data_IF_500814376360
#
_entry.id   IF_500814376360
#
_cell.length_a   1.000
_cell.length_b   1.000
_cell.length_c   1.000
_cell.angle_alpha   90.00
_cell.angle_beta   90.00
_cell.angle_gamma   90.00
#
_symmetry.space_group_name_H-M   'P 1'
#
loop_
_entity.id
_entity.type
_entity.pdbx_description
1 polymer ?
#
# COMPACT_ATOMS: atom_id res chain seq x y z
N UNK A 1 12.14 18.00 2.03
CA UNK A 1 12.45 16.64 1.98
C UNK A 1 10.88 16.52 2.22
N UNK A 2 10.00 16.45 1.34
CA UNK A 2 8.25 16.77 1.77
C UNK A 2 7.40 15.41 0.70
N UNK A 3 8.38 15.50 -0.44
CA UNK A 3 7.99 14.66 -1.37
C UNK A 3 7.82 13.21 -0.98
N UNK A 4 8.44 12.40 -0.47
CA UNK A 4 8.75 11.13 -0.26
C UNK A 4 7.72 10.96 1.08
N UNK A 5 7.89 12.10 1.85
CA UNK A 5 6.81 11.30 2.86
C UNK A 5 5.54 11.71 2.35
N UNK A 6 4.90 12.76 1.49
CA UNK A 6 3.81 12.73 0.81
C UNK A 6 3.38 11.38 0.24
N UNK A 7 4.59 10.73 -0.49
CA UNK A 7 3.96 9.88 -1.30
C UNK A 7 3.61 9.07 -0.41
N UNK A 8 4.63 8.47 0.37
CA UNK A 8 4.34 7.26 1.34
C UNK A 8 2.84 6.98 2.14
N UNK A 9 2.70 8.49 2.51
CA UNK A 9 0.80 9.00 2.84
C UNK A 9 0.12 8.15 1.98
N UNK A 10 0.54 8.82 1.02
CA UNK A 10 -0.47 8.06 -0.19
C UNK A 10 -0.45 7.10 -0.48
N UNK A 11 0.32 6.20 -0.25
CA UNK A 11 0.37 4.50 -0.35
C UNK A 11 0.10 4.22 0.89
N UNK A 12 0.26 4.33 2.08
CA UNK A 12 -0.83 4.07 3.12
C UNK A 12 -2.21 4.38 3.12
N UNK A 13 -2.99 5.67 2.57
CA UNK A 13 -4.13 6.44 2.44
C UNK A 13 -5.09 5.05 1.60
N UNK A 14 -4.08 4.77 0.55
CA UNK A 14 -4.90 3.97 -0.15
C UNK A 14 -4.82 2.60 -0.34
N UNK A 15 -4.22 1.97 0.50
CA UNK A 15 -4.50 0.65 0.91
C UNK A 15 -5.45 0.72 2.11
N UNK A 16 -5.73 1.55 2.89
CA UNK A 16 -7.09 1.88 3.95
C UNK A 16 -7.98 1.97 3.13
N UNK A 17 -8.22 3.21 1.80
CA UNK A 17 -9.16 3.21 0.98
C UNK A 17 -9.63 1.86 0.40
N UNK A 18 -8.30 0.72 0.14
CA UNK A 18 -8.95 -0.66 -0.81
C UNK A 18 -9.78 -1.54 0.07
N UNK A 19 -9.24 -1.46 1.26
CA UNK A 19 -9.83 -2.00 2.83
C UNK A 19 -10.99 -1.54 2.86
N UNK A 20 -11.14 -0.06 3.14
CA UNK A 20 -12.68 0.21 2.98
C UNK A 20 -13.79 0.25 1.95
N UNK A 21 -13.52 0.15 1.05
CA UNK A 21 -14.08 0.28 -0.25
C UNK A 21 -14.44 -1.22 -1.17
N UNK A 22 -13.63 -2.30 -0.69
CA UNK A 22 -14.22 -3.56 -1.14
C UNK A 22 -14.04 -4.24 0.13
N UNK A 23 -15.26 -4.51 0.24
CA UNK A 23 -16.01 -5.71 1.42
C UNK A 23 -15.10 -7.23 0.99
N UNK A 24 -15.05 -6.93 -0.54
CA UNK A 24 -14.49 -8.82 -0.76
C UNK A 24 -12.97 -9.11 -0.48
N UNK A 25 -12.34 -7.85 -1.10
CA UNK A 25 -10.75 -7.59 -0.64
C UNK A 25 -10.31 -7.52 0.95
N UNK A 26 -11.03 -7.15 1.38
CA UNK A 26 -10.96 -7.45 3.23
C UNK A 26 -11.19 -8.31 3.58
N UNK A 27 -12.64 -9.10 3.48
CA UNK A 27 -12.74 -10.63 3.62
C UNK A 27 -12.09 -11.41 3.38
N UNK A 28 -11.07 -11.42 1.81
CA UNK A 28 -9.95 -12.24 1.58
C UNK A 28 -8.84 -11.70 2.05
N UNK A 29 -8.75 -10.50 2.54
CA UNK A 29 -7.28 -10.43 3.57
C UNK A 29 -7.73 -10.86 5.23
N UNK A 30 -8.66 -10.86 5.44
CA UNK A 30 -9.08 -11.15 7.09
C UNK A 30 -9.21 -12.98 7.43
N UNK A 31 -9.39 -13.37 6.05
CA UNK A 31 -9.02 -14.96 5.92
C UNK A 31 -7.89 -15.26 5.34
N UNK A 32 -6.63 -14.59 5.29
CA UNK A 32 -5.40 -14.64 4.89
C UNK A 32 -5.64 -15.55 3.46
N UNK A 33 -6.47 -15.28 2.53
CA UNK A 33 -5.95 -15.44 0.93
C UNK A 33 -5.22 -14.69 0.43
N UNK A 34 -5.65 -13.08 1.00
CA UNK A 34 -4.26 -12.70 0.17
C UNK A 34 -3.88 -11.29 0.98
N UNK A 35 -2.98 -10.87 0.75
CA UNK A 35 -2.30 -9.60 1.41
C UNK A 35 -1.99 -8.82 0.99
N UNK A 36 -2.33 -7.70 1.51
CA UNK A 36 -2.47 -6.04 0.70
C UNK A 36 -1.04 -5.17 1.64
N UNK A 37 -0.18 -5.11 0.49
CA UNK A 37 1.02 -4.26 1.50
C UNK A 37 1.23 -3.07 0.43
N UNK A 38 1.83 -2.31 1.06
CA UNK A 38 2.18 -1.19 0.51
C UNK A 38 3.70 -1.06 -0.50
N UNK A 39 4.18 -0.16 -1.58
CA UNK A 39 5.49 -0.32 -1.77
C UNK A 39 5.87 1.21 -2.61
N UNK A 40 6.64 1.88 -2.41
CA UNK A 40 7.40 2.59 -2.62
C UNK A 40 8.88 1.99 -3.85
N UNK A 41 8.75 2.46 -5.05
CA UNK A 41 9.44 2.10 -6.24
C UNK A 41 10.82 3.16 -6.35
N UNK A 42 12.00 3.29 -6.14
CA UNK A 42 12.98 4.17 -6.56
C UNK A 42 13.38 4.15 -7.98
N UNK A 43 13.39 4.82 -8.53
CA UNK A 43 13.04 5.12 -10.27
C UNK A 43 15.20 5.12 -10.28
N UNK A 44 15.99 5.52 -9.83
CA UNK A 44 17.34 6.15 -9.66
C UNK A 44 17.73 4.81 -9.47
N UNK A 45 17.51 4.15 -8.65
CA UNK A 45 18.15 2.63 -8.09
C UNK A 45 17.61 1.35 -8.20
N UNK A 46 16.33 1.65 -8.59
CA UNK A 46 15.58 0.66 -8.76
C UNK A 46 15.26 -0.54 -7.76
N UNK A 47 15.01 0.14 -6.90
CA UNK A 47 14.90 -0.70 -5.33
C UNK A 47 13.13 -0.22 -5.25
N UNK A 48 12.94 -1.54 -4.57
CA UNK A 48 11.63 -1.44 -3.63
C UNK A 48 11.51 -1.31 -2.41
N UNK A 49 11.10 -0.98 -2.00
CA UNK A 49 11.00 -0.88 -0.50
C UNK A 49 9.35 -1.09 -0.09
N UNK A 50 8.98 -2.20 1.06
CA UNK A 50 7.43 -2.86 0.94
C UNK A 50 7.60 -2.34 2.72
N UNK A 51 6.03 -2.05 2.15
CA UNK A 51 6.10 -1.62 4.27
C UNK A 51 4.57 -2.09 4.64
#
# INVERSE_FOLDING_TARGET
>A
EDVEEVAQLNVELSIKRIRQESPILAEMEEKGEIEIVGAMYDVSTGLVEFY
#
